data_IF_898045707374
#
_entry.id   IF_898045707374
#
_cell.length_a   1.000
_cell.length_b   1.000
_cell.length_c   1.000
_cell.angle_alpha   90.00
_cell.angle_beta   90.00
_cell.angle_gamma   90.00
#
_symmetry.space_group_name_H-M   'P 1'
#
loop_
_entity.id
_entity.type
_entity.pdbx_description
1 polymer ?
#
# COMPACT_ATOMS: atom_id res chain seq x y z
N UNK A 1 -32.02 14.74 -8.91
CA UNK A 1 -30.91 14.71 -9.84
C UNK A 1 -30.45 13.73 -9.31
N UNK A 2 -30.21 12.10 -10.24
CA UNK A 2 -29.35 11.33 -10.67
C UNK A 2 -27.95 11.41 -9.75
N UNK A 3 -27.83 10.89 -8.62
CA UNK A 3 -26.37 10.87 -8.13
C UNK A 3 -26.01 9.76 -8.98
N UNK A 4 -25.10 10.24 -10.07
CA UNK A 4 -23.94 9.19 -10.44
C UNK A 4 -22.69 9.11 -9.92
N UNK A 5 -22.15 7.88 -9.69
CA UNK A 5 -20.99 7.86 -9.04
C UNK A 5 -20.07 8.22 -10.21
N UNK A 6 -19.27 9.33 -9.77
CA UNK A 6 -18.40 10.42 -10.72
C UNK A 6 -16.97 9.40 -11.24
N UNK A 7 -17.43 8.64 -12.39
CA UNK A 7 -16.11 8.30 -12.93
C UNK A 7 -14.87 9.49 -13.18
N UNK A 8 -14.15 9.68 -11.87
CA UNK A 8 -12.64 10.39 -12.16
C UNK A 8 -11.58 10.08 -12.98
N UNK A 9 -11.64 11.31 -14.09
CA UNK A 9 -10.51 10.85 -14.63
C UNK A 9 -9.14 11.32 -14.05
N UNK A 10 -8.53 10.44 -14.15
CA UNK A 10 -7.19 10.98 -13.06
C UNK A 10 -6.03 11.00 -14.49
N UNK A 11 -5.30 12.19 -14.51
CA UNK A 11 -3.78 12.47 -15.53
C UNK A 11 -3.18 11.49 -14.54
N UNK A 12 -2.17 10.39 -15.76
CA UNK A 12 -1.09 9.78 -14.82
C UNK A 12 0.11 10.31 -15.91
N UNK A 13 1.09 10.53 -15.44
CA UNK A 13 2.06 11.50 -16.36
C UNK A 13 2.26 10.29 -17.58
N UNK A 14 4.10 9.93 -17.31
CA UNK A 14 4.51 8.70 -17.98
C UNK A 14 4.25 7.63 -16.95
N UNK A 15 3.75 6.87 -17.30
CA UNK A 15 3.66 5.67 -16.29
C UNK A 15 4.26 4.49 -16.73
N UNK A 16 5.43 4.16 -16.21
CA UNK A 16 6.64 2.99 -16.38
C UNK A 16 5.38 1.60 -15.95
N UNK A 17 5.04 0.94 -16.98
CA UNK A 17 4.45 -0.09 -16.47
C UNK A 17 5.16 -1.57 -16.33
N UNK A 18 6.16 -1.39 -16.62
CA UNK A 18 7.22 -2.55 -15.34
C UNK A 18 7.37 -2.18 -14.27
N UNK A 19 7.89 -2.84 -13.33
CA UNK A 19 8.10 -2.13 -11.84
C UNK A 19 9.39 -2.58 -11.75
N UNK A 20 10.07 -2.23 -11.13
CA UNK A 20 11.86 -1.81 -10.92
C UNK A 20 12.11 -2.88 -9.94
N UNK A 21 10.94 -3.29 -8.78
CA UNK A 21 10.80 -4.32 -8.26
C UNK A 21 10.30 -5.76 -8.37
N UNK A 22 10.24 -6.76 -8.60
CA UNK A 22 9.75 -8.39 -8.33
C UNK A 22 8.60 -8.19 -7.08
N UNK A 23 7.53 -8.98 -7.60
CA UNK A 23 6.77 -9.48 -6.25
C UNK A 23 7.57 -10.05 -4.90
N UNK A 24 8.43 -10.60 -5.04
CA UNK A 24 9.19 -11.16 -4.37
C UNK A 24 9.94 -10.44 -3.47
N UNK A 25 10.33 -9.35 -4.02
CA UNK A 25 11.09 -8.11 -3.22
C UNK A 25 10.42 -7.23 -2.38
N UNK A 26 8.77 -6.93 -3.00
CA UNK A 26 8.18 -6.12 -2.75
C UNK A 26 6.71 -7.43 -1.04
N UNK A 27 7.23 -8.04 -1.35
CA UNK A 27 6.60 -9.42 -0.13
C UNK A 27 7.62 -9.08 0.75
N UNK A 28 8.89 -8.90 0.99
CA UNK A 28 10.46 -8.90 1.74
C UNK A 28 10.06 -7.74 2.32
N UNK A 29 9.92 -6.28 1.59
CA UNK A 29 9.73 -4.99 2.13
C UNK A 29 8.23 -4.68 2.80
N UNK A 30 7.13 -5.40 2.38
CA UNK A 30 6.10 -5.57 2.98
C UNK A 30 6.01 -6.18 4.40
N UNK A 31 6.60 -7.92 4.59
CA UNK A 31 6.84 -8.47 5.63
C UNK A 31 7.65 -8.08 6.29
N UNK A 32 8.51 -6.88 6.31
CA UNK A 32 9.67 -6.33 7.28
C UNK A 32 8.77 -5.26 8.12
N UNK A 33 7.60 -4.48 7.15
CA UNK A 33 7.22 -3.44 7.65
C UNK A 33 6.33 -3.83 8.30
N UNK A 34 5.68 -4.72 8.35
CA UNK A 34 4.58 -5.56 9.34
C UNK A 34 4.98 -6.44 10.63
N UNK A 35 6.50 -6.71 10.67
CA UNK A 35 6.95 -7.22 11.55
C UNK A 35 7.54 -5.83 12.55
N UNK A 36 7.44 -4.39 12.41
CA UNK A 36 8.04 -3.70 13.01
C UNK A 36 6.71 -2.88 14.27
N UNK A 37 7.19 -1.70 14.82
CA UNK A 37 7.03 -1.72 16.07
C UNK A 37 5.61 -0.68 15.80
N UNK A 38 5.39 0.38 14.57
CA UNK A 38 4.72 0.78 13.77
C UNK A 38 3.05 -0.13 13.84
N UNK A 39 3.08 -1.03 13.30
CA UNK A 39 2.65 -1.98 13.20
C UNK A 39 1.75 -2.91 14.78
N UNK A 40 2.66 -3.02 15.13
CA UNK A 40 2.16 -3.81 16.73
C UNK A 40 1.50 -2.50 17.36
N UNK A 41 2.00 -1.33 17.32
CA UNK A 41 1.49 -0.20 18.13
C UNK A 41 0.03 -0.12 17.78
N UNK A 42 0.03 -0.52 16.12
CA UNK A 42 -1.74 -0.08 15.92
C UNK A 42 -2.82 -1.19 16.11
N UNK A 43 -1.77 -2.43 17.46
CA UNK A 43 -2.49 -3.44 17.63
C UNK A 43 -2.99 -4.81 17.04
N UNK A 44 -2.27 -4.66 15.34
CA UNK A 44 -2.26 -5.50 15.02
C UNK A 44 -1.12 -6.84 15.52
N UNK A 45 -1.55 -7.62 15.17
CA UNK A 45 -0.93 -9.41 15.81
C UNK A 45 -0.26 -10.15 14.69
N UNK A 46 0.96 -10.63 14.34
CA UNK A 46 1.28 -11.22 13.65
C UNK A 46 0.86 -11.31 12.02
N UNK A 47 0.61 -10.02 11.33
CA UNK A 47 0.51 -9.99 10.42
C UNK A 47 0.88 -11.35 9.30
N UNK A 48 0.22 -11.82 8.11
CA UNK A 48 0.51 -12.43 7.14
C UNK A 48 0.42 -11.75 6.03
N UNK A 49 0.99 -12.08 4.95
CA UNK A 49 0.50 -11.73 3.12
C UNK A 49 -0.44 -13.19 2.84
N UNK A 50 -1.13 -12.28 2.07
CA UNK A 50 -2.02 -13.36 1.40
C UNK A 50 -2.01 -13.19 0.37
N UNK A 51 -1.74 -12.06 -0.49
CA UNK A 51 -1.00 -11.91 -2.09
C UNK A 51 -0.78 -10.41 -2.10
N UNK A 52 0.05 -10.40 -3.12
CA UNK A 52 0.88 -9.38 -3.87
C UNK A 52 0.41 -9.10 -5.22
N UNK A 53 -0.23 -7.73 -5.71
CA UNK A 53 -0.67 -7.53 -6.94
C UNK A 53 -0.29 -6.03 -7.36
N UNK A 54 0.08 -6.23 -8.98
CA UNK A 54 0.82 -4.72 -9.25
C UNK A 54 -0.66 -3.91 -10.07
N UNK A 55 -0.19 -2.69 -9.18
CA UNK A 55 -1.42 -2.08 -9.61
C UNK A 55 -1.09 -0.31 -9.65
N UNK A 56 -2.34 0.28 -10.16
CA UNK A 56 -1.89 1.62 -10.31
C UNK A 56 -2.55 2.18 -8.72
N UNK A 57 -1.84 2.74 -7.81
CA UNK A 57 -2.86 2.92 -6.68
C UNK A 57 -1.83 4.63 -6.43
N UNK A 58 -2.99 5.14 -5.32
CA UNK A 58 -2.90 6.65 -4.75
C UNK A 58 -2.43 6.51 -3.62
N UNK A 59 -0.94 6.59 -3.53
CA UNK A 59 -0.84 6.39 -2.00
C UNK A 59 -0.93 7.29 -1.12
N UNK A 60 -1.32 7.09 0.39
CA UNK A 60 -1.85 7.69 0.92
C UNK A 60 -1.32 7.90 3.04
N UNK A 61 0.47 7.48 2.74
CA UNK A 61 0.98 7.03 3.75
C UNK A 61 2.28 7.78 3.31
N UNK A 62 3.00 8.36 4.83
CA UNK A 62 4.71 8.85 4.36
C UNK A 62 5.17 8.21 5.35
N UNK A 63 6.23 7.56 4.98
CA UNK A 63 6.86 7.09 5.94
C UNK A 63 7.94 7.39 6.98
N UNK A 64 8.53 8.81 6.12
CA UNK A 64 9.49 9.68 7.57
C UNK A 64 8.49 10.55 8.17
N UNK A 65 7.21 10.40 8.41
CA UNK A 65 6.49 11.26 9.36
C UNK A 65 5.93 9.84 10.17
N UNK A 66 5.03 8.60 9.68
CA UNK A 66 4.58 7.42 10.59
C UNK A 66 2.77 8.21 10.24
N UNK A 67 2.51 9.17 9.08
CA UNK A 67 1.19 10.02 8.94
C UNK A 67 0.47 8.98 7.90
N UNK A 68 -0.76 8.85 8.60
CA UNK A 68 -1.67 8.29 7.40
C UNK A 68 -2.55 9.50 6.75
N UNK A 69 -1.85 10.40 6.98
CA UNK A 69 -2.76 11.62 6.27
C UNK A 69 -1.55 12.89 5.39
N UNK A 70 -1.31 12.24 4.37
CA UNK A 70 -0.59 12.98 3.36
C UNK A 70 -1.36 13.35 2.41
N UNK A 71 -0.80 14.59 1.76
CA UNK A 71 -1.83 14.59 0.40
C UNK A 71 -1.84 13.71 -0.30
N UNK A 72 -2.83 13.40 -1.06
CA UNK A 72 -2.69 12.16 -1.89
C UNK A 72 -1.44 12.50 -2.82
N UNK A 73 -0.80 11.57 -3.09
CA UNK A 73 0.28 11.65 -3.86
C UNK A 73 -0.49 11.50 -5.46
N UNK A 74 0.12 11.98 -6.27
CA UNK A 74 0.07 11.24 -8.03
C UNK A 74 0.26 9.74 -7.98
N UNK A 75 -0.50 9.29 -8.73
CA UNK A 75 -1.15 7.86 -8.90
C UNK A 75 0.27 7.23 -9.80
N UNK A 76 0.71 6.22 -8.76
CA UNK A 76 2.19 5.90 -9.43
C UNK A 76 1.78 4.24 -9.28
N UNK A 77 2.58 3.02 -9.82
CA UNK A 77 2.88 2.40 -10.30
C UNK A 77 2.99 1.74 -8.52
N UNK A 78 2.71 0.29 -8.28
CA UNK A 78 2.80 0.11 -6.39
C UNK A 78 2.61 -1.70 -6.54
N UNK A 79 3.29 -2.07 -5.95
CA UNK A 79 2.78 -3.45 -5.28
C UNK A 79 1.75 -3.44 -4.23
N UNK A 80 0.52 -3.61 -4.31
CA UNK A 80 -0.46 -4.04 -3.41
C UNK A 80 -0.09 -5.25 -2.55
N UNK A 81 0.04 -5.13 -1.49
CA UNK A 81 0.37 -6.32 -0.75
C UNK A 81 -0.98 -6.34 0.53
N UNK A 82 -1.79 -7.43 0.61
CA UNK A 82 -2.77 -8.09 1.39
C UNK A 82 -2.18 -8.55 2.58
N UNK A 83 -2.87 -8.44 3.42
CA UNK A 83 -2.26 -9.13 4.37
C UNK A 83 -3.02 -9.20 5.57
N UNK A 84 -3.17 -10.24 6.47
CA UNK A 84 -4.22 -10.32 7.67
C UNK A 84 -3.52 -10.62 8.98
N UNK A 85 -3.86 -10.16 10.10
CA UNK A 85 -3.35 -10.52 11.05
C UNK A 85 -3.83 -11.66 12.08
N UNK A 86 -3.49 -11.99 13.29
CA UNK A 86 -3.28 -13.58 13.56
C UNK A 86 -5.27 -13.61 13.77
N UNK A 87 -6.06 -12.36 14.36
CA UNK A 87 -7.45 -12.43 14.69
C UNK A 87 -8.11 -12.22 13.08
N UNK A 88 -7.64 -12.51 12.29
CA UNK A 88 -8.32 -12.31 10.96
C UNK A 88 -8.67 -11.03 10.52
N UNK A 89 -7.97 -9.67 10.99
CA UNK A 89 -8.26 -8.29 10.76
C UNK A 89 -7.10 -7.79 9.16
N UNK A 90 -7.94 -7.18 8.66
CA UNK A 90 -7.38 -7.02 7.25
C UNK A 90 -6.05 -5.97 7.78
N UNK A 91 -5.21 -5.91 6.76
CA UNK A 91 -4.26 -4.49 6.58
C UNK A 91 -4.09 -4.44 5.06
N UNK A 92 -3.66 -3.55 4.71
CA UNK A 92 -2.85 -3.56 3.13
C UNK A 92 -1.72 -3.16 3.39
N UNK A 93 0.03 -3.20 2.60
CA UNK A 93 1.01 -2.53 2.27
C UNK A 93 0.99 -1.80 1.23
N UNK A 94 0.77 -0.49 0.73
CA UNK A 94 1.68 -0.46 -0.74
C UNK A 94 2.55 -0.01 -0.87
N UNK A 95 3.71 -0.92 -1.60
CA UNK A 95 5.01 -1.00 -1.38
C UNK A 95 5.38 -0.31 -2.82
N UNK A 96 6.21 1.34 -3.14
CA UNK A 96 6.90 1.79 -4.59
C UNK A 96 6.75 0.57 -5.41
N UNK A 97 6.73 0.26 -6.06
CA UNK A 97 7.04 -0.77 -7.30
C UNK A 97 8.12 0.11 -8.05
N UNK A 98 8.66 0.68 -8.07
CA UNK A 98 9.93 1.26 -8.67
C UNK A 98 11.44 1.10 -7.34
N UNK A 99 11.31 1.31 -6.59
CA UNK A 99 12.01 1.59 -5.51
C UNK A 99 11.64 0.19 -4.08
N UNK A 100 11.35 -0.21 -4.31
CA UNK A 100 10.24 -1.54 -2.80
C UNK A 100 10.26 -0.34 -1.60
N UNK A 101 10.10 0.99 -1.90
CA UNK A 101 10.07 1.85 -0.51
C UNK A 101 8.47 1.56 0.12
N UNK A 102 8.04 0.97 1.19
CA UNK A 102 6.49 1.08 2.21
C UNK A 102 6.38 2.46 1.58
N UNK A 103 5.27 2.87 0.99
CA UNK A 103 4.89 4.37 0.82
C UNK A 103 2.91 4.15 1.30
N UNK A 104 2.51 3.33 1.42
CA UNK A 104 1.16 2.91 2.08
C UNK A 104 0.84 2.04 3.20
N UNK A 105 0.03 2.25 4.30
CA UNK A 105 -0.89 1.54 4.85
C UNK A 105 -2.64 1.49 4.76
N UNK A 106 -3.02 0.51 4.44
CA UNK A 106 -4.57 0.39 4.30
C UNK A 106 -5.26 0.39 5.64
N UNK A 107 -5.65 0.80 6.60
CA UNK A 107 -6.20 -0.08 7.64
C UNK A 107 -8.00 0.03 7.38
N UNK A 108 -8.30 -1.44 7.61
CA UNK A 108 -9.91 -0.82 7.69
C UNK A 108 -10.26 -1.05 8.85
N UNK A 109 -11.20 -0.18 9.19
CA UNK A 109 -12.25 0.40 10.04
C UNK A 109 -13.26 -0.75 10.54
#
# INVERSE_FOLDING_TARGET
GLNSPFNRLIRIGELETAPGVTEEEAEEAAEAFLRSEVISGKGYKNPKIASAELVIGQPCYDPHTDSLIVPLRDPQLIWYVRARDATGRPLDVEVDAASGIVIGLVEYR
#
